data_IF_967937946647
#
_entry.id   IF_967937946647
#
_cell.length_a   1.000
_cell.length_b   1.000
_cell.length_c   1.000
_cell.angle_alpha   90.00
_cell.angle_beta   90.00
_cell.angle_gamma   90.00
#
_symmetry.space_group_name_H-M   'P 1'
#
loop_
_entity.id
_entity.type
_entity.pdbx_description
1 polymer ?
#
# COMPACT_ATOMS: atom_id res chain seq x y z
N UNK A 1 -17.12 -22.78 -6.18
CA UNK A 1 -16.05 -22.43 -6.90
C UNK A 1 -16.07 -21.22 -7.61
N UNK A 2 -17.45 -20.42 -7.53
CA UNK A 2 -17.72 -18.81 -8.02
C UNK A 2 -17.21 -18.14 -6.24
N UNK A 3 -17.82 -18.45 -5.37
CA UNK A 3 -17.61 -17.72 -3.95
C UNK A 3 -16.50 -17.34 -3.88
N UNK A 4 -15.16 -18.32 -4.12
CA UNK A 4 -13.74 -18.03 -3.97
C UNK A 4 -13.20 -17.02 -4.55
N UNK A 5 -13.64 -16.95 -5.76
CA UNK A 5 -13.02 -16.21 -6.86
C UNK A 5 -13.30 -14.87 -6.64
N UNK A 6 -14.36 -15.00 -6.00
CA UNK A 6 -15.25 -13.54 -6.01
C UNK A 6 -14.35 -12.85 -4.74
N UNK A 7 -13.91 -13.88 -3.47
CA UNK A 7 -13.05 -13.11 -2.67
C UNK A 7 -11.60 -13.17 -3.38
N UNK A 8 -11.13 -13.47 -3.92
CA UNK A 8 -9.94 -12.92 -4.74
C UNK A 8 -9.83 -11.68 -5.33
N UNK A 9 -10.65 -11.60 -5.91
CA UNK A 9 -11.20 -10.45 -6.29
C UNK A 9 -11.62 -9.00 -5.89
N UNK A 10 -12.38 -9.09 -4.74
CA UNK A 10 -12.25 -8.55 -3.44
C UNK A 10 -11.11 -8.22 -2.91
N UNK A 11 -10.15 -9.51 -2.86
CA UNK A 11 -8.95 -9.05 -1.80
C UNK A 11 -7.87 -8.45 -2.88
N UNK A 12 -7.91 -8.58 -4.32
CA UNK A 12 -7.10 -7.66 -5.13
C UNK A 12 -7.51 -6.34 -5.11
N UNK A 13 -8.83 -6.15 -4.99
CA UNK A 13 -9.44 -4.69 -4.92
C UNK A 13 -9.27 -3.77 -3.96
N UNK A 14 -8.96 -4.59 -2.96
CA UNK A 14 -8.90 -3.93 -1.70
C UNK A 14 -7.14 -3.40 -1.85
N UNK A 15 -6.45 -4.86 -2.14
CA UNK A 15 -4.72 -4.64 -2.05
C UNK A 15 -4.87 -2.61 -3.15
N UNK A 16 -5.22 -2.94 -4.20
CA UNK A 16 -5.21 -1.95 -5.34
C UNK A 16 -5.81 -0.39 -4.69
N UNK A 17 -6.90 -0.65 -4.22
CA UNK A 17 -7.26 0.51 -2.97
C UNK A 17 -5.93 0.92 -2.10
N UNK A 18 -5.60 -0.16 -1.15
CA UNK A 18 -4.62 0.68 -0.14
C UNK A 18 -3.17 1.38 -1.22
N UNK A 19 -3.01 0.81 -2.11
CA UNK A 19 -1.77 1.01 -3.13
C UNK A 19 -2.40 2.66 -3.85
N UNK A 20 -3.46 2.46 -3.99
CA UNK A 20 -3.99 4.65 -4.01
C UNK A 20 -4.05 5.28 -2.94
N UNK A 21 -4.43 5.21 -2.08
CA UNK A 21 -4.75 5.62 -0.94
C UNK A 21 -3.23 6.34 -0.53
N UNK A 22 -2.05 5.02 -0.49
CA UNK A 22 -0.69 5.16 -0.47
C UNK A 22 0.13 6.07 -0.86
N UNK A 23 -0.53 6.39 -2.91
CA UNK A 23 0.03 7.18 -3.48
C UNK A 23 -0.76 8.51 -3.35
N UNK A 24 -1.86 8.68 -2.62
CA UNK A 24 -2.50 9.90 -2.95
C UNK A 24 -1.81 10.72 -1.37
N UNK A 25 -1.85 9.78 0.12
CA UNK A 25 -1.02 10.15 1.27
C UNK A 25 0.54 10.81 1.05
N UNK A 26 1.19 10.25 0.24
CA UNK A 26 2.86 10.57 -0.31
C UNK A 26 2.10 11.79 -0.95
N UNK A 27 1.34 12.10 -2.05
CA UNK A 27 1.20 13.36 -2.64
C UNK A 27 0.63 14.97 -1.62
N UNK A 28 -0.02 14.46 -0.64
CA UNK A 28 -0.72 15.30 0.24
C UNK A 28 0.92 15.38 1.01
N UNK A 29 1.62 15.05 1.46
CA UNK A 29 2.66 15.41 2.10
C UNK A 29 3.74 15.74 1.16
N UNK A 30 4.06 15.70 0.23
CA UNK A 30 4.91 16.14 -0.97
C UNK A 30 4.59 17.69 -0.96
N UNK A 31 2.84 18.28 -0.98
CA UNK A 31 2.54 19.36 -1.36
C UNK A 31 2.71 19.87 0.24
N UNK A 32 2.77 19.85 1.30
CA UNK A 32 2.60 19.94 3.05
C UNK A 32 3.86 20.00 2.77
N UNK A 33 5.18 19.63 2.61
CA UNK A 33 6.56 19.81 2.37
C UNK A 33 6.99 21.05 1.46
N UNK A 34 5.85 21.08 0.49
CA UNK A 34 6.62 22.23 -0.40
C UNK A 34 6.04 23.33 -0.05
N UNK A 35 4.98 23.79 0.54
CA UNK A 35 4.15 24.66 1.50
C UNK A 35 5.26 25.07 2.71
N UNK A 36 5.84 23.76 3.48
CA UNK A 36 6.44 24.51 5.09
C UNK A 36 8.09 25.02 4.46
N UNK A 37 8.22 24.57 3.18
CA UNK A 37 10.18 24.21 3.18
C UNK A 37 10.08 26.02 2.82
N UNK A 38 9.15 27.01 2.18
CA UNK A 38 9.46 28.07 1.78
C UNK A 38 9.22 28.76 3.95
N UNK A 39 8.46 28.38 4.72
CA UNK A 39 8.62 29.50 6.36
C UNK A 39 9.70 28.94 6.90
N UNK A 40 10.38 27.71 6.57
CA UNK A 40 11.42 26.44 7.67
C UNK A 40 12.72 27.98 7.38
N UNK A 41 12.95 28.48 6.67
CA UNK A 41 13.78 29.92 6.34
C UNK A 41 13.85 30.69 7.50
N UNK A 42 12.21 30.54 8.31
CA UNK A 42 11.95 31.61 9.46
C UNK A 42 11.89 31.20 10.72
N UNK A 43 12.01 30.03 10.90
CA UNK A 43 12.32 29.33 12.09
C UNK A 43 13.15 28.84 13.06
N UNK A 44 13.13 29.17 14.30
CA UNK A 44 14.09 29.05 15.17
C UNK A 44 14.10 27.48 15.00
N UNK A 45 16.19 27.04 15.45
CA UNK A 45 16.61 25.82 15.08
C UNK A 45 15.67 24.38 16.40
N UNK A 46 14.73 24.84 17.23
CA UNK A 46 14.33 23.97 17.82
C UNK A 46 12.84 23.44 16.82
N UNK A 47 11.73 24.45 16.08
CA UNK A 47 10.85 24.02 15.29
C UNK A 47 11.63 23.98 13.69
N UNK A 48 12.67 24.08 13.10
CA UNK A 48 13.39 22.92 12.43
C UNK A 48 13.31 21.89 12.80
N UNK A 49 13.90 21.00 13.91
CA UNK A 49 14.05 20.05 14.12
C UNK A 49 13.05 18.89 14.70
N UNK A 50 11.69 19.95 15.00
CA UNK A 50 10.69 18.99 15.25
C UNK A 50 10.09 18.60 14.43
N UNK A 51 9.90 19.54 12.96
CA UNK A 51 9.41 19.50 11.54
C UNK A 51 10.28 18.14 10.80
N UNK A 52 11.60 18.14 11.05
CA UNK A 52 12.39 16.97 10.34
C UNK A 52 12.21 15.84 10.87
N UNK A 53 11.78 15.68 12.23
CA UNK A 53 11.20 14.36 12.58
C UNK A 53 9.69 14.22 12.30
N UNK A 54 8.88 15.27 12.27
CA UNK A 54 7.43 14.76 11.92
C UNK A 54 7.52 14.59 9.99
N UNK A 55 8.84 14.97 9.45
CA UNK A 55 8.97 14.39 7.91
C UNK A 55 9.29 12.94 7.83
N UNK A 56 10.16 12.80 8.56
CA UNK A 56 10.75 11.58 8.81
C UNK A 56 9.69 9.98 9.27
N UNK A 57 8.62 10.79 9.97
CA UNK A 57 7.97 9.84 10.78
C UNK A 57 6.94 9.61 9.31
N UNK A 58 5.96 10.99 8.67
CA UNK A 58 4.91 10.96 7.97
C UNK A 58 5.66 9.73 6.39
N UNK A 59 6.96 9.89 6.51
CA UNK A 59 7.44 9.69 5.17
C UNK A 59 7.66 7.68 5.39
N UNK A 60 8.33 7.41 6.97
CA UNK A 60 7.96 5.88 7.05
C UNK A 60 7.20 5.46 6.89
N UNK A 61 5.61 6.13 7.53
CA UNK A 61 4.53 5.75 7.77
C UNK A 61 3.86 5.39 6.22
N UNK A 62 4.35 6.12 4.74
CA UNK A 62 3.74 6.17 3.96
C UNK A 62 4.28 5.25 2.66
N UNK A 63 5.48 4.85 3.05
CA UNK A 63 5.84 3.87 3.09
C UNK A 63 5.30 2.61 3.47
N UNK A 64 5.78 2.72 4.91
CA UNK A 64 4.85 1.06 5.44
C UNK A 64 3.35 0.67 4.85
N UNK A 65 2.36 1.84 4.72
CA UNK A 65 1.34 1.59 3.78
C UNK A 65 1.58 0.70 2.05
N UNK A 66 2.56 1.68 1.45
CA UNK A 66 2.75 0.85 -0.06
C UNK A 66 3.35 -0.61 0.14
N UNK A 67 4.21 -0.73 1.07
CA UNK A 67 5.09 -2.23 1.57
C UNK A 67 3.45 -2.97 1.57
N UNK A 68 2.80 -2.70 2.78
CA UNK A 68 1.59 -3.70 2.93
C UNK A 68 0.52 -4.24 1.80
N UNK A 69 0.40 -2.78 1.15
CA UNK A 69 -0.22 -3.36 -0.17
C UNK A 69 0.31 -4.61 -1.09
N UNK A 70 1.80 -3.78 -1.36
CA UNK A 70 2.41 -4.62 -2.32
C UNK A 70 2.36 -6.28 -1.82
N UNK A 71 2.65 -6.48 -0.40
CA UNK A 71 2.60 -7.49 0.20
C UNK A 71 1.08 -8.34 0.30
N UNK A 72 -0.11 -7.45 0.48
CA UNK A 72 -1.23 -7.97 -0.06
C UNK A 72 -1.59 -8.62 -1.33
N UNK A 73 -1.05 -7.91 -2.16
CA UNK A 73 -1.18 -8.30 -3.75
C UNK A 73 -0.52 -9.19 -3.97
N UNK A 74 0.51 -9.89 -3.98
CA UNK A 74 1.79 -10.37 -3.67
C UNK A 74 1.10 -12.03 -3.10
N UNK A 75 0.63 -11.89 -2.17
CA UNK A 75 0.00 -12.71 -1.07
C UNK A 75 -1.32 -13.35 -2.03
N UNK A 76 -2.09 -12.74 -2.47
CA UNK A 76 -3.08 -12.94 -3.20
C UNK A 76 -3.38 -13.61 -4.54
N UNK A 77 -2.27 -12.99 -5.01
CA UNK A 77 -1.53 -13.51 -6.44
C UNK A 77 -1.23 -15.03 -6.58
N UNK A 78 -0.48 -15.21 -5.36
CA UNK A 78 0.07 -16.62 -5.13
C UNK A 78 -0.77 -17.74 -4.58
N UNK A 79 -1.79 -17.18 -3.60
CA UNK A 79 -3.17 -18.11 -3.58
C UNK A 79 -4.07 -18.52 -4.33
N UNK A 80 -4.20 -17.53 -5.35
CA UNK A 80 -4.96 -17.50 -6.60
C UNK A 80 -4.26 -18.83 -7.56
N UNK A 81 -3.13 -18.28 -7.76
CA UNK A 81 -2.36 -19.52 -8.60
C UNK A 81 -2.37 -20.96 -7.89
N UNK A 82 -2.20 -21.36 -6.66
CA UNK A 82 -1.99 -22.25 -5.46
C UNK A 82 -3.51 -23.01 -6.21
N UNK A 83 -4.67 -22.27 -5.72
CA UNK A 83 -6.19 -22.47 -5.70
C UNK A 83 -6.18 -23.55 -7.19
N UNK A 84 -6.12 -22.33 -8.52
CA UNK A 84 -5.87 -22.96 -10.26
C UNK A 84 -5.55 -23.90 -10.17
N UNK A 85 -4.40 -24.25 -9.66
CA UNK A 85 -3.44 -25.42 -9.67
C UNK A 85 -4.17 -26.58 -9.62
N UNK A 86 -4.60 -26.21 -7.99
CA UNK A 86 -5.41 -27.40 -7.10
C UNK A 86 -7.13 -28.03 -7.93
N UNK A 87 -7.73 -26.74 -8.39
CA UNK A 87 -8.72 -27.16 -9.11
C UNK A 87 -8.69 -27.75 -10.63
N UNK A 88 -7.57 -27.43 -11.28
CA UNK A 88 -6.64 -28.56 -12.27
C UNK A 88 -6.52 -29.90 -11.88
N UNK A 89 -6.12 -29.96 -10.76
CA UNK A 89 -5.66 -31.17 -10.65
C UNK A 89 -6.63 -32.14 -10.26
N UNK A 90 -7.68 -31.60 -9.64
CA UNK A 90 -8.78 -32.48 -9.65
C UNK A 90 -9.61 -32.72 -10.38
N UNK A 91 -10.00 -31.53 -11.63
CA UNK A 91 -10.83 -31.68 -12.32
C UNK A 91 -9.88 -33.07 -13.46
N UNK A 92 -8.90 -32.63 -13.77
CA UNK A 92 -7.76 -33.83 -14.29
C UNK A 92 -8.13 -35.13 -14.02
N UNK A 93 -8.67 -35.52 -12.64
CA UNK A 93 -8.91 -36.78 -11.86
C UNK A 93 -10.08 -37.47 -11.79
N UNK A 94 -11.31 -36.62 -12.36
CA UNK A 94 -12.55 -36.89 -12.53
C UNK A 94 -12.72 -37.10 -13.87
N UNK A 95 -11.64 -36.65 -15.18
CA UNK A 95 -11.88 -37.23 -16.58
C UNK A 95 -11.16 -38.47 -16.50
#
# INVERSE_FOLDING_TARGET
MSEIKVNFAELQQASDDLQAAAQKIQAELDELEGKIQRLVATWEGDAQAAYQEAQRQWDEEAKRMQETAAKMGTAVGVANEAFQAGEAKNAARFL
#
